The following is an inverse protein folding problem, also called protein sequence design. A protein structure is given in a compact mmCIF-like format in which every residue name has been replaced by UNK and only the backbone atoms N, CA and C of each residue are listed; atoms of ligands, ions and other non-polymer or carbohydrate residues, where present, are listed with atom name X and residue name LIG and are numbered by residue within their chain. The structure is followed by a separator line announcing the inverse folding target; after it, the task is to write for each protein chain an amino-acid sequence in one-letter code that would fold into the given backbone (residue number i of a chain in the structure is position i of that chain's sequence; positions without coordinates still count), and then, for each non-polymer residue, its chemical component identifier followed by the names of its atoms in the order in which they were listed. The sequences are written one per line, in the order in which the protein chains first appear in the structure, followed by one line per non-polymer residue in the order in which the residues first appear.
data_IF_098373982769
#
_entry.id   IF_098373982769
#
_cell.length_a   1.000
_cell.length_b   1.000
_cell.length_c   1.000
_cell.angle_alpha   90.00
_cell.angle_beta   90.00
_cell.angle_gamma   90.00
#
_symmetry.space_group_name_H-M   'P 1'
#
loop_
_entity.id
_entity.type
_entity.pdbx_description
1 polymer ?
#
# COMPACT_ATOMS: atom_id res chain seq x y z
N UNK A 1 15.49 -3.61 -1.68
CA UNK A 1 15.15 -5.07 -2.14
C UNK A 1 14.23 -4.61 -3.81
N UNK A 2 14.01 -2.87 -3.92
CA UNK A 2 13.49 -2.76 -4.99
C UNK A 2 14.62 -2.88 -5.77
N UNK A 3 15.83 -2.52 -5.92
CA UNK A 3 16.97 -2.36 -7.00
C UNK A 3 17.61 -4.29 -7.20
N UNK A 4 17.30 -5.11 -6.56
CA UNK A 4 18.16 -6.10 -6.10
C UNK A 4 17.02 -7.17 -6.61
N UNK A 5 15.72 -7.44 -6.60
CA UNK A 5 14.51 -8.23 -7.09
C UNK A 5 13.60 -7.30 -8.05
N UNK A 6 13.62 -6.17 -8.18
CA UNK A 6 12.64 -5.82 -9.29
C UNK A 6 11.39 -5.38 -8.65
N UNK A 7 10.30 -5.23 -9.70
CA UNK A 7 9.07 -4.61 -9.40
C UNK A 7 8.47 -3.61 -9.24
N UNK A 8 7.47 -3.79 -8.66
CA UNK A 8 6.75 -1.71 -8.19
C UNK A 8 6.81 -1.83 -6.74
N UNK A 9 7.10 -0.58 -6.19
CA UNK A 9 7.03 -0.06 -5.08
C UNK A 9 5.43 0.57 -4.80
N UNK A 10 4.89 0.39 -4.29
CA UNK A 10 3.76 0.77 -3.44
C UNK A 10 3.89 1.99 -2.38
N UNK A 11 3.77 3.14 -2.45
CA UNK A 11 4.01 3.66 -1.24
C UNK A 11 2.55 4.51 -0.58
N UNK A 12 2.78 3.47 1.00
CA UNK A 12 1.73 4.43 1.60
C UNK A 12 2.38 5.43 3.11
N UNK A 13 1.27 6.42 2.69
CA UNK A 13 1.68 7.89 3.45
C UNK A 13 1.02 7.72 4.41
N UNK A 14 0.99 6.88 6.00
CA UNK A 14 0.88 7.17 6.88
C UNK A 14 2.12 6.50 8.16
N UNK A 15 1.58 6.74 9.61
CA UNK A 15 2.50 6.63 10.58
C UNK A 15 1.96 4.93 10.79
N UNK A 16 2.10 4.14 10.15
CA UNK A 16 1.60 2.52 10.82
C UNK A 16 2.36 1.44 10.05
N UNK A 17 3.13 1.04 11.11
CA UNK A 17 3.62 -0.41 9.83
C UNK A 17 2.64 -1.32 9.80
N UNK A 18 2.50 -1.73 8.35
CA UNK A 18 1.76 -3.06 7.73
C UNK A 18 0.61 -2.68 7.88
N UNK A 19 -0.31 -1.45 7.51
CA UNK A 19 -1.42 -0.61 7.32
C UNK A 19 -1.89 -1.62 6.11
N UNK A 20 -1.42 -1.50 4.96
CA UNK A 20 -1.75 -1.99 3.96
C UNK A 20 -3.17 -2.66 3.68
N UNK A 21 -2.96 -4.01 4.93
CA UNK A 21 -4.27 -4.94 4.78
C UNK A 21 -5.40 -4.32 5.47
N UNK A 22 -5.34 -3.19 6.31
CA UNK A 22 -6.22 -2.73 7.50
C UNK A 22 -7.37 -1.73 6.64
N UNK A 23 -6.92 -1.13 5.62
CA UNK A 23 -6.94 0.49 4.74
C UNK A 23 -7.72 -0.22 3.51
N UNK A 24 -9.79 -0.39 3.95
CA UNK A 24 -10.05 -0.96 2.68
C UNK A 24 -9.96 -0.80 0.95
N UNK A 25 -9.19 0.66 1.13
CA UNK A 25 -9.22 1.10 -0.40
C UNK A 25 -7.64 0.39 -0.64
N UNK A 26 -6.62 0.26 0.32
CA UNK A 26 -5.31 -0.15 -0.18
C UNK A 26 -4.92 -1.74 -0.32
N UNK A 27 -5.95 -2.61 0.49
CA UNK A 27 -6.56 -3.54 0.30
C UNK A 27 -7.19 -4.38 -0.56
N UNK A 28 -8.18 -3.41 -1.51
CA UNK A 28 -8.43 -3.46 -2.91
C UNK A 28 -7.92 -3.42 -4.02
N UNK A 29 -6.25 -2.83 -3.58
CA UNK A 29 -5.00 -2.74 -5.09
C UNK A 29 -4.66 -3.50 -4.51
N UNK A 30 -4.05 -4.41 -3.69
CA UNK A 30 -3.46 -5.46 -3.37
C UNK A 30 -4.09 -6.59 -4.13
N UNK A 31 -5.47 -6.60 -3.77
CA UNK A 31 -6.05 -8.42 -4.28
C UNK A 31 -6.55 -7.92 -5.31
N UNK A 32 -6.66 -6.85 -6.57
CA UNK A 32 -6.82 -6.12 -7.60
C UNK A 32 -5.46 -6.80 -8.53
N UNK A 33 -4.01 -6.88 -7.46
CA UNK A 33 -2.84 -6.89 -8.35
C UNK A 33 -2.72 -8.43 -8.64
N UNK A 34 -2.99 -9.34 -7.54
CA UNK A 34 -3.29 -10.92 -7.90
C UNK A 34 -4.01 -11.38 -8.68
N UNK A 35 -5.47 -10.38 -8.81
CA UNK A 35 -6.32 -11.26 -9.32
C UNK A 35 -6.14 -10.91 -10.99
N UNK A 36 -5.31 -9.51 -11.02
CA UNK A 36 -5.06 -9.14 -12.64
C UNK A 36 -4.20 -8.60 -12.95
N UNK A 37 -3.01 -8.68 -12.19
CA UNK A 37 -1.62 -7.98 -12.26
C UNK A 37 -1.49 -6.65 -12.87
N UNK A 38 -2.30 -5.68 -12.71
CA UNK A 38 -2.60 -4.62 -12.59
C UNK A 38 -2.22 -3.97 -11.33
N UNK A 39 -1.06 -3.19 -11.50
CA UNK A 39 0.17 -2.61 -10.31
C UNK A 39 -0.54 -1.50 -10.42
N UNK A 40 0.14 -0.68 -9.00
CA UNK A 40 -0.21 0.90 -8.78
C UNK A 40 1.45 1.68 -8.29
N UNK A 41 1.49 2.64 -7.63
CA UNK A 41 2.53 3.11 -7.03
C UNK A 41 2.29 3.61 -6.11
N UNK A 42 0.91 4.23 -5.50
CA UNK A 42 0.13 4.21 -4.08
C UNK A 42 -0.56 3.79 -4.02
N UNK A 43 -1.15 3.73 -2.67
CA UNK A 43 -2.94 3.36 -2.03
C UNK A 43 -3.03 4.40 -0.92
N UNK A 44 -4.22 4.09 -0.63
CA UNK A 44 -4.90 5.04 0.75
C UNK A 44 -4.02 4.84 1.79
N UNK A 45 -3.28 5.42 2.47
CA UNK A 45 -2.97 5.15 4.52
C UNK A 45 -3.85 5.46 5.63
N UNK A 46 -3.52 5.02 6.18
CA UNK A 46 -4.36 5.08 7.46
C UNK A 46 -4.14 7.23 7.86
N UNK A 47 -5.31 7.33 8.18
CA UNK A 47 -5.30 8.68 8.76
C UNK A 47 -4.25 9.18 9.94
N UNK A 48 -3.39 9.83 9.75
CA UNK A 48 -2.09 10.47 10.71
C UNK A 48 -2.97 10.41 12.02
N UNK A 49 -2.40 9.59 13.33
CA UNK A 49 -3.45 9.88 14.53
C UNK A 49 -2.74 11.53 15.05
N UNK A 50 -3.71 12.17 15.37
CA UNK A 50 -3.19 13.83 15.04
C UNK A 50 -2.93 13.68 16.92
N UNK A 51 -1.73 14.06 17.17
CA UNK A 51 -1.05 14.03 18.65
C UNK A 51 -1.78 15.40 19.28
N UNK A 52 -2.95 15.31 20.43
CA UNK A 52 -3.15 16.34 20.95
C UNK A 52 -2.13 16.92 21.56
#
# INVERSE_FOLDING_TARGET
MRAAIGGTLVSIDDDVHGSAAQVPGCAAKVIAYFETGRRTTTCPGKPAQQTL
#
